data_IF_084090641921
#
_entry.id   IF_084090641921
#
_cell.length_a   1.000
_cell.length_b   1.000
_cell.length_c   1.000
_cell.angle_alpha   90.00
_cell.angle_beta   90.00
_cell.angle_gamma   90.00
#
_symmetry.space_group_name_H-M   'P 1'
#
loop_
_entity.id
_entity.type
_entity.pdbx_description
1 polymer ?
#
# COMPACT_ATOMS: atom_id res chain seq x y z
N UNK A 1 40.95 -21.04 36.69
CA UNK A 1 40.42 -22.52 36.39
C UNK A 1 40.31 -22.81 37.37
N UNK A 2 38.82 -22.49 38.48
CA UNK A 2 38.33 -23.41 39.06
C UNK A 2 36.95 -24.05 38.75
N UNK A 3 36.60 -25.53 39.03
CA UNK A 3 35.53 -26.31 39.10
C UNK A 3 34.96 -26.22 40.36
N UNK A 4 33.20 -26.72 40.24
CA UNK A 4 32.21 -26.67 41.70
C UNK A 4 32.59 -27.44 42.59
N UNK A 5 32.09 -27.50 43.51
CA UNK A 5 30.93 -28.11 44.07
C UNK A 5 30.17 -27.48 45.36
N UNK A 6 28.92 -27.86 45.88
CA UNK A 6 27.96 -27.56 46.19
C UNK A 6 27.85 -28.06 47.82
N UNK A 7 27.61 -27.58 48.74
CA UNK A 7 26.62 -28.22 49.53
C UNK A 7 25.26 -27.02 50.72
N UNK A 8 24.41 -27.62 50.96
CA UNK A 8 23.80 -26.75 51.93
C UNK A 8 23.69 -26.72 53.31
N UNK A 9 22.96 -25.55 54.47
CA UNK A 9 22.47 -26.30 55.68
C UNK A 9 22.08 -24.54 56.38
N UNK A 10 19.95 -24.75 56.19
CA UNK A 10 19.74 -25.15 57.14
C UNK A 10 19.64 -23.86 58.71
N UNK A 11 18.83 -22.84 58.67
CA UNK A 11 17.84 -23.15 60.20
C UNK A 11 18.08 -21.39 60.79
N UNK A 12 17.12 -20.64 60.86
CA UNK A 12 17.40 -19.73 62.47
C UNK A 12 15.96 -19.38 62.17
N UNK A 13 14.96 -19.13 62.99
CA UNK A 13 13.39 -18.17 63.16
C UNK A 13 13.36 -17.15 64.17
N UNK A 14 12.66 -16.08 63.74
CA UNK A 14 12.18 -15.25 64.95
C UNK A 14 11.23 -14.47 64.37
N UNK A 15 9.80 -14.52 65.04
CA UNK A 15 8.52 -14.06 65.04
C UNK A 15 8.23 -13.29 66.30
N UNK A 16 8.11 -11.71 66.38
CA UNK A 16 6.66 -11.27 66.00
C UNK A 16 6.39 -10.02 66.58
N UNK A 17 4.34 -9.36 66.37
CA UNK A 17 4.49 -7.96 66.89
C UNK A 17 4.19 -7.40 65.47
N UNK A 18 3.54 -6.41 64.90
CA UNK A 18 2.34 -6.25 65.23
C UNK A 18 1.59 -5.04 65.45
N UNK A 19 0.61 -4.01 64.44
CA UNK A 19 -0.09 -3.27 64.89
C UNK A 19 -0.73 -2.66 63.83
N UNK A 20 -1.94 -2.48 63.17
CA UNK A 20 -3.34 -2.02 62.92
C UNK A 20 -3.36 -0.76 62.89
N UNK A 21 -4.32 -0.04 62.16
CA UNK A 21 -5.02 1.25 62.48
C UNK A 21 -5.01 1.65 60.59
N UNK A 22 -6.36 1.76 60.10
CA UNK A 22 -7.32 2.58 60.02
C UNK A 22 -7.61 3.71 59.33
N UNK A 23 -9.10 3.48 58.42
CA UNK A 23 -9.26 4.94 57.35
C UNK A 23 -9.09 5.91 58.09
N UNK A 24 -10.02 7.22 57.35
CA UNK A 24 -10.77 6.77 56.16
C UNK A 24 -11.05 8.10 55.21
N UNK A 25 -12.29 7.93 54.55
CA UNK A 25 -12.57 8.79 53.13
C UNK A 25 -12.82 10.20 53.51
N UNK A 26 -12.84 11.11 52.41
CA UNK A 26 -13.99 12.46 51.97
C UNK A 26 -13.60 12.61 50.81
N UNK A 27 -14.88 12.81 49.60
CA UNK A 27 -14.67 13.10 48.62
C UNK A 27 -14.40 15.16 48.65
N UNK A 28 -14.38 15.80 47.24
CA UNK A 28 -14.58 16.26 46.49
C UNK A 28 -15.60 16.59 45.39
N UNK A 29 -16.69 16.86 44.89
CA UNK A 29 -17.30 17.52 44.09
C UNK A 29 -16.64 18.88 43.50
N UNK A 30 -16.73 18.78 42.61
CA UNK A 30 -16.79 20.47 41.70
C UNK A 30 -17.53 20.04 40.43
N UNK A 31 -18.80 21.32 40.86
CA UNK A 31 -19.95 21.28 39.42
C UNK A 31 -19.40 22.52 38.41
N UNK A 32 -20.46 22.12 37.56
CA UNK A 32 -20.06 23.55 36.34
C UNK A 32 -21.08 24.29 36.60
N UNK A 33 -20.89 25.79 36.28
CA UNK A 33 -22.08 26.45 36.16
C UNK A 33 -22.46 26.16 34.83
N UNK A 34 -23.43 26.80 34.35
CA UNK A 34 -24.74 26.55 33.26
C UNK A 34 -24.53 28.60 33.00
N UNK A 35 -24.53 28.96 31.58
CA UNK A 35 -25.47 30.27 31.25
C UNK A 35 -26.29 30.07 29.98
N UNK A 36 -27.30 29.59 29.95
CA UNK A 36 -28.58 30.83 29.72
C UNK A 36 -28.42 31.67 28.06
N UNK A 37 -29.96 31.63 27.74
CA UNK A 37 -30.37 31.72 26.59
C UNK A 37 -29.89 32.90 26.13
N UNK A 38 -30.10 33.33 24.86
CA UNK A 38 -30.81 34.34 24.41
C UNK A 38 -30.80 34.31 22.57
N UNK A 39 -32.28 34.95 22.32
CA UNK A 39 -32.70 34.52 21.29
C UNK A 39 -32.78 36.20 20.13
N UNK A 40 -32.88 35.70 18.80
CA UNK A 40 -34.00 36.90 17.95
C UNK A 40 -32.87 37.93 17.12
N UNK A 41 -33.06 38.07 15.83
CA UNK A 41 -32.87 39.15 15.52
C UNK A 41 -32.92 38.43 13.65
N UNK A 42 -34.50 39.03 12.95
CA UNK A 42 -34.71 39.09 11.84
C UNK A 42 -34.03 40.02 10.84
N UNK A 43 -33.83 39.55 9.74
CA UNK A 43 -34.00 40.67 8.29
C UNK A 43 -33.66 40.06 6.91
N UNK A 44 -34.32 40.33 5.97
CA UNK A 44 -34.86 39.84 4.77
C UNK A 44 -34.08 41.28 4.02
N UNK A 45 -33.51 40.34 2.44
CA UNK A 45 -33.92 41.10 1.68
C UNK A 45 -33.03 40.19 0.38
N UNK A 46 -33.56 40.68 -0.77
CA UNK A 46 -34.48 39.79 -1.98
C UNK A 46 -33.39 39.77 -3.19
N UNK A 47 -33.34 38.76 -3.60
CA UNK A 47 -33.27 38.46 -4.93
C UNK A 47 -32.70 39.06 -6.20
N UNK A 48 -31.89 38.05 -6.86
CA UNK A 48 -31.59 37.47 -7.69
C UNK A 48 -30.39 37.39 -8.72
N UNK A 49 -30.52 35.95 -9.66
CA UNK A 49 -29.53 35.44 -10.42
C UNK A 49 -29.54 33.99 -10.28
N UNK A 50 -30.45 33.71 -11.61
CA UNK A 50 -30.24 32.10 -11.51
C UNK A 50 -29.51 31.60 -12.22
N UNK A 51 -28.36 30.56 -11.84
CA UNK A 51 -27.55 29.88 -11.94
C UNK A 51 -27.76 28.44 -12.44
N UNK A 52 -27.52 28.04 -13.23
CA UNK A 52 -27.60 26.66 -14.46
C UNK A 52 -27.14 25.45 -13.45
N UNK A 53 -28.30 24.77 -13.01
CA UNK A 53 -27.53 23.14 -12.31
C UNK A 53 -27.02 21.69 -13.10
N UNK A 54 -25.90 22.07 -12.39
CA UNK A 54 -25.12 20.60 -13.07
C UNK A 54 -25.35 19.61 -12.02
N UNK A 55 -25.43 18.50 -12.33
CA UNK A 55 -25.71 17.38 -11.33
C UNK A 55 -24.87 17.10 -10.85
N UNK A 56 -24.50 17.29 -9.55
CA UNK A 56 -23.73 16.76 -8.48
C UNK A 56 -23.49 15.30 -7.94
N UNK A 57 -22.76 14.74 -8.18
CA UNK A 57 -22.47 13.31 -7.85
C UNK A 57 -22.87 12.94 -5.98
N UNK A 58 -23.58 12.83 -5.84
CA UNK A 58 -24.51 12.35 -4.24
C UNK A 58 -23.08 11.57 -3.78
N UNK A 59 -22.09 12.14 -3.16
CA UNK A 59 -21.50 10.94 -2.13
C UNK A 59 -22.40 11.57 -0.91
N UNK A 60 -23.30 10.32 -0.08
CA UNK A 60 -24.12 10.97 0.90
C UNK A 60 -22.83 11.22 2.40
N UNK A 61 -22.67 12.45 2.56
CA UNK A 61 -21.87 12.13 3.87
C UNK A 61 -23.49 11.55 5.39
N UNK A 62 -22.78 10.78 5.85
CA UNK A 62 -23.47 10.57 7.19
C UNK A 62 -22.57 11.04 7.85
N UNK A 63 -23.18 11.82 9.28
CA UNK A 63 -22.40 12.80 10.30
C UNK A 63 -22.93 11.41 11.62
N UNK A 64 -21.83 11.38 12.49
CA UNK A 64 -21.77 10.82 13.26
C UNK A 64 -20.55 10.37 14.19
N UNK A 65 -19.79 11.24 15.38
CA UNK A 65 -18.58 11.15 15.80
C UNK A 65 -18.84 10.90 17.13
N UNK A 66 -18.99 9.78 17.94
CA UNK A 66 -18.51 9.85 19.06
C UNK A 66 -17.24 10.17 19.56
N UNK A 67 -16.87 10.62 20.71
CA UNK A 67 -15.48 11.28 21.77
C UNK A 67 -15.42 9.87 22.59
N UNK A 68 -14.22 9.99 23.08
CA UNK A 68 -13.56 8.65 23.58
C UNK A 68 -13.86 8.70 25.08
N UNK A 69 -14.15 7.07 25.53
CA UNK A 69 -14.44 6.89 26.83
C UNK A 69 -13.92 5.55 26.84
N UNK A 70 -12.97 4.59 28.29
CA UNK A 70 -13.07 3.89 28.65
C UNK A 70 -12.93 2.37 28.15
N UNK A 71 -11.20 2.20 28.70
CA UNK A 71 -10.64 0.65 28.62
C UNK A 71 -11.95 -0.46 28.90
N UNK A 72 -11.81 -1.43 27.76
CA UNK A 72 -12.45 -2.64 28.03
C UNK A 72 -11.67 -3.62 27.58
N UNK A 73 -10.83 -4.71 28.80
CA UNK A 73 -10.63 -5.66 28.05
C UNK A 73 -11.97 -6.87 26.76
N UNK A 74 -11.43 -7.09 25.49
CA UNK A 74 -12.30 -7.54 24.48
C UNK A 74 -11.08 -9.24 25.48
N UNK A 75 -12.45 -9.65 25.84
CA UNK A 75 -11.71 -11.25 25.78
C UNK A 75 -12.57 -11.77 24.33
N UNK A 76 -11.56 -12.84 24.04
CA UNK A 76 -11.81 -13.43 23.13
C UNK A 76 -13.50 -14.02 22.85
N UNK A 77 -14.10 -14.05 22.04
CA UNK A 77 -15.88 -15.16 21.81
C UNK A 77 -15.07 -15.64 20.99
N UNK A 78 -15.28 -17.25 21.29
CA UNK A 78 -15.10 -18.51 20.32
C UNK A 78 -16.42 -18.79 19.86
N UNK A 79 -16.79 -18.03 18.82
CA UNK A 79 -17.81 -18.37 17.79
C UNK A 79 -17.35 -19.08 16.74
N UNK A 80 -17.71 -20.39 16.85
CA UNK A 80 -16.59 -21.59 15.68
C UNK A 80 -17.53 -21.10 14.37
N UNK A 81 -16.99 -21.61 13.21
CA UNK A 81 -17.65 -21.32 11.65
C UNK A 81 -19.00 -22.44 12.05
N UNK A 82 -19.89 -21.59 11.43
CA UNK A 82 -21.28 -22.50 11.23
C UNK A 82 -21.00 -23.06 9.79
N UNK A 83 -20.76 -24.53 9.90
CA UNK A 83 -20.44 -25.51 9.21
C UNK A 83 -21.56 -25.54 7.97
N UNK A 84 -21.37 -24.59 7.06
CA UNK A 84 -21.97 -25.13 5.56
C UNK A 84 -21.76 -26.79 5.15
N UNK A 85 -21.94 -27.88 5.47
CA UNK A 85 -21.90 -28.56 4.95
C UNK A 85 -23.16 -28.81 4.00
N UNK A 86 -22.27 -29.12 2.49
CA UNK A 86 -22.48 -29.84 1.40
C UNK A 86 -23.27 -28.86 -0.12
N UNK A 87 -22.61 -27.37 0.09
CA UNK A 87 -22.20 -26.99 -0.66
C UNK A 87 -20.93 -27.18 -1.93
N UNK A 88 -21.42 -28.07 -3.11
CA UNK A 88 -20.21 -28.94 -3.83
C UNK A 88 -19.08 -27.03 -4.33
N UNK A 89 -18.05 -28.18 -4.51
CA UNK A 89 -16.99 -26.87 -5.10
C UNK A 89 -17.42 -26.64 -6.50
N UNK A 90 -17.38 -25.58 -6.52
CA UNK A 90 -17.79 -24.71 -8.19
C UNK A 90 -16.50 -24.79 -8.68
N UNK A 91 -16.73 -25.38 -10.55
CA UNK A 91 -15.12 -25.31 -10.53
C UNK A 91 -15.39 -25.08 -11.57
N UNK A 92 -14.51 -23.60 -12.17
CA UNK A 92 -14.11 -22.93 -13.30
C UNK A 92 -14.27 -23.83 -14.74
N UNK A 93 -15.42 -23.83 -16.12
CA UNK A 93 -14.51 -23.57 -16.98
C UNK A 93 -14.19 -22.99 -17.84
N UNK A 94 -13.95 -21.69 -17.94
CA UNK A 94 -13.56 -20.71 -18.85
C UNK A 94 -12.41 -21.20 -19.26
N UNK A 95 -11.76 -21.03 -20.45
CA UNK A 95 -10.59 -21.53 -20.98
C UNK A 95 -9.90 -20.84 -21.65
N UNK A 96 -10.69 -19.64 -21.65
CA UNK A 96 -9.83 -18.15 -22.15
C UNK A 96 -9.49 -17.17 -20.60
N UNK A 97 -8.87 -16.36 -20.69
CA UNK A 97 -8.44 -15.22 -19.94
C UNK A 97 -9.82 -14.02 -19.80
N UNK A 98 -10.52 -14.36 -20.28
CA UNK A 98 -11.99 -14.00 -20.30
C UNK A 98 -13.27 -14.55 -20.86
N UNK A 99 -14.04 -14.48 -20.20
CA UNK A 99 -15.71 -15.84 -20.75
C UNK A 99 -15.83 -15.06 -21.91
N UNK A 100 -16.31 -15.52 -23.02
CA UNK A 100 -17.03 -15.34 -23.98
C UNK A 100 -18.41 -13.99 -24.19
N UNK A 101 -19.28 -14.33 -23.12
CA UNK A 101 -20.11 -13.60 -22.52
C UNK A 101 -19.61 -12.01 -22.19
N UNK A 102 -18.63 -12.07 -21.14
CA UNK A 102 -18.01 -10.64 -20.68
C UNK A 102 -18.04 -10.04 -21.99
N UNK A 103 -16.95 -10.73 -22.72
CA UNK A 103 -15.95 -10.26 -23.85
C UNK A 103 -17.00 -9.55 -24.84
N UNK A 104 -18.31 -10.11 -25.61
CA UNK A 104 -19.34 -9.78 -26.45
C UNK A 104 -19.82 -8.65 -25.63
N UNK A 105 -20.52 -8.52 -24.45
CA UNK A 105 -20.83 -7.42 -23.59
C UNK A 105 -19.79 -6.19 -23.60
N UNK A 106 -18.91 -6.37 -23.15
CA UNK A 106 -17.50 -5.37 -23.21
C UNK A 106 -17.46 -4.77 -25.02
N UNK A 107 -17.39 -5.35 -25.73
CA UNK A 107 -17.46 -4.78 -27.12
C UNK A 107 -19.05 -3.99 -27.15
N UNK A 108 -19.83 -4.73 -26.97
CA UNK A 108 -20.77 -4.24 -27.45
C UNK A 108 -21.73 -2.48 -26.71
N UNK A 109 -20.61 -2.76 -25.78
CA UNK A 109 -21.01 -1.86 -24.47
C UNK A 109 -19.66 -0.72 -24.65
N UNK A 110 -18.84 -0.58 -25.68
CA UNK A 110 -17.61 0.08 -25.90
C UNK A 110 -16.75 0.11 -24.42
N UNK A 111 -16.28 -1.12 -23.79
CA UNK A 111 -15.56 -0.74 -22.50
C UNK A 111 -14.37 -1.92 -22.45
N UNK A 112 -13.94 -2.07 -23.79
CA UNK A 112 -13.04 -2.59 -23.85
C UNK A 112 -11.43 -1.62 -23.48
N UNK A 113 -10.47 -2.60 -22.71
CA UNK A 113 -9.63 -1.56 -22.61
C UNK A 113 -8.79 -1.53 -24.30
N UNK A 114 -7.87 0.22 -24.08
CA UNK A 114 -6.85 -0.12 -25.10
C UNK A 114 -5.61 -1.45 -24.84
N UNK A 115 -5.61 -2.38 -24.35
CA UNK A 115 -4.45 -3.58 -24.27
C UNK A 115 -5.82 -4.68 -24.78
N UNK A 116 -7.34 -4.51 -24.68
CA UNK A 116 -7.93 -5.82 -25.11
C UNK A 116 -8.61 -5.77 -27.02
N UNK A 117 -7.80 -4.82 -27.21
CA UNK A 117 -8.40 -4.38 -28.74
C UNK A 117 -7.41 -4.88 -29.55
N UNK A 118 -7.90 -5.48 -31.08
CA UNK A 118 -7.18 -5.46 -32.17
C UNK A 118 -6.39 -4.40 -32.55
N UNK A 119 -4.74 -4.10 -32.48
CA UNK A 119 -4.64 -2.72 -33.11
C UNK A 119 -5.12 -2.76 -34.87
N UNK A 120 -5.15 -1.55 -34.70
CA UNK A 120 -6.03 -1.31 -36.59
C UNK A 120 -5.08 -1.58 -37.21
N UNK A 121 -4.99 -2.09 -38.09
CA UNK A 121 -3.69 -2.03 -39.25
C UNK A 121 -4.12 -0.30 -39.60
N UNK A 122 -3.12 0.07 -39.27
CA UNK A 122 -3.11 1.95 -40.13
C UNK A 122 -3.84 2.14 -40.83
N UNK A 123 -4.58 2.34 -41.33
CA UNK A 123 -4.83 3.41 -42.42
C UNK A 123 -4.13 4.68 -42.71
N UNK A 124 -2.97 4.94 -42.90
CA UNK A 124 -2.42 6.17 -43.35
C UNK A 124 -3.21 7.16 -43.27
N UNK A 125 -2.29 8.34 -41.75
CA UNK A 125 -2.86 9.27 -42.16
C UNK A 125 -4.23 10.10 -40.98
N UNK A 126 -4.37 9.92 -39.66
CA UNK A 126 -4.67 10.99 -39.19
C UNK A 126 -4.35 10.94 -37.90
N UNK A 127 -3.15 12.18 -37.86
CA UNK A 127 -2.63 12.38 -36.08
C UNK A 127 -3.59 12.15 -34.70
N UNK A 128 -3.76 11.65 -33.82
CA UNK A 128 -4.02 11.92 -32.63
C UNK A 128 -3.83 13.57 -31.92
N UNK A 129 -4.86 14.78 -31.99
CA UNK A 129 -4.69 15.61 -31.52
C UNK A 129 -3.88 15.63 -30.14
N UNK A 130 -2.25 16.05 -30.07
CA UNK A 130 -1.32 16.12 -29.07
C UNK A 130 -2.48 17.50 -28.62
N UNK A 131 -3.38 17.51 -27.45
CA UNK A 131 -4.13 18.64 -26.77
C UNK A 131 -3.23 18.36 -25.20
N UNK A 132 -2.68 19.54 -25.22
CA UNK A 132 -2.17 19.59 -23.97
C UNK A 132 -2.84 20.10 -22.79
N UNK A 133 -2.40 19.38 -21.55
CA UNK A 133 -2.98 20.17 -20.04
C UNK A 133 -4.30 20.09 -20.04
N UNK A 134 -4.96 18.73 -19.06
CA UNK A 134 -6.24 19.09 -18.48
C UNK A 134 -6.94 17.97 -17.87
N UNK A 135 -6.44 17.44 -16.92
CA UNK A 135 -7.28 16.59 -15.94
C UNK A 135 -8.34 15.70 -17.01
N UNK A 136 -8.17 14.17 -16.72
CA UNK A 136 -8.89 13.44 -17.43
C UNK A 136 -9.18 12.49 -16.08
N UNK A 137 -10.60 13.12 -15.61
CA UNK A 137 -11.75 12.18 -15.03
C UNK A 137 -12.12 11.03 -15.92
N UNK A 138 -12.94 10.26 -15.61
CA UNK A 138 -13.60 8.58 -15.98
C UNK A 138 -14.81 9.17 -17.54
N UNK A 139 -14.27 8.79 -18.10
CA UNK A 139 -14.95 9.26 -19.42
C UNK A 139 -16.87 8.75 -19.08
N UNK A 140 -17.21 10.06 -19.06
CA UNK A 140 -18.55 10.53 -19.64
C UNK A 140 -18.52 10.52 -20.89
N UNK A 141 -19.44 9.49 -21.31
CA UNK A 141 -19.79 9.04 -22.42
C UNK A 141 -21.61 9.87 -22.27
N UNK A 142 -21.80 11.14 -23.07
CA UNK A 142 -23.20 11.71 -23.33
C UNK A 142 -24.19 10.79 -23.08
N UNK A 143 -24.85 10.99 -22.03
CA UNK A 143 -26.39 10.45 -22.09
C UNK A 143 -27.26 11.70 -23.05
N UNK A 144 -27.07 11.42 -23.75
CA UNK A 144 -28.43 12.04 -24.56
C UNK A 144 -30.18 11.27 -23.91
N UNK A 145 -30.61 11.27 -23.10
CA UNK A 145 -32.19 11.06 -23.07
C UNK A 145 -32.59 11.95 -23.77
N UNK A 146 -33.65 11.50 -24.91
CA UNK A 146 -34.72 11.86 -25.36
C UNK A 146 -35.78 10.84 -26.27
N UNK A 147 -36.56 10.83 -25.14
CA UNK A 147 -38.44 10.46 -26.64
C UNK A 147 -38.18 10.78 -27.70
N UNK A 148 -38.38 10.49 -28.94
CA UNK A 148 -39.15 11.34 -29.95
C UNK A 148 -38.75 10.90 -30.89
N UNK A 149 -39.97 10.55 -31.60
CA UNK A 149 -39.85 10.60 -33.47
C UNK A 149 -38.97 9.58 -34.29
N UNK A 150 -39.49 8.36 -34.73
CA UNK A 150 -38.89 8.19 -36.06
C UNK A 150 -38.97 9.29 -37.08
N UNK A 151 -37.73 9.75 -37.56
CA UNK A 151 -37.20 9.97 -38.43
C UNK A 151 -35.99 9.74 -39.44
N UNK A 152 -36.40 9.40 -40.65
CA UNK A 152 -35.42 8.73 -41.65
C UNK A 152 -34.10 9.81 -42.34
N UNK A 153 -32.95 9.56 -42.84
CA UNK A 153 -31.77 10.47 -43.14
C UNK A 153 -31.15 10.89 -42.54
N UNK A 154 -29.94 10.05 -42.09
CA UNK A 154 -28.21 10.41 -41.86
C UNK A 154 -27.63 9.33 -41.78
N UNK A 155 -26.99 9.32 -42.89
CA UNK A 155 -25.74 8.07 -42.61
C UNK A 155 -24.33 8.93 -42.08
N UNK A 156 -24.45 9.60 -40.75
CA UNK A 156 -23.52 9.73 -39.67
C UNK A 156 -22.52 8.17 -39.60
N UNK A 157 -21.71 8.77 -39.74
CA UNK A 157 -20.35 7.80 -39.66
C UNK A 157 -20.12 7.29 -38.42
N UNK A 158 -21.11 6.38 -38.29
CA UNK A 158 -20.84 5.40 -36.95
C UNK A 158 -19.54 5.25 -37.04
N UNK A 159 -18.95 5.64 -35.91
CA UNK A 159 -17.39 5.23 -35.24
C UNK A 159 -17.60 4.06 -35.32
N UNK A 160 -17.24 2.55 -35.45
CA UNK A 160 -16.75 1.08 -35.66
C UNK A 160 -16.37 1.12 -34.21
N UNK A 161 -17.01 0.18 -33.08
CA UNK A 161 -16.79 0.28 -32.09
C UNK A 161 -15.52 -0.73 -32.20
N UNK A 162 -14.20 -0.57 -31.03
CA UNK A 162 -12.90 -1.51 -31.24
C UNK A 162 -14.11 -3.03 -31.10
N UNK A 163 -13.46 -4.29 -31.70
CA UNK A 163 -13.39 -5.37 -31.96
C UNK A 163 -12.23 -6.16 -30.55
N UNK A 164 -12.65 -7.08 -29.65
CA UNK A 164 -12.19 -7.50 -28.64
C UNK A 164 -11.16 -8.96 -29.21
N UNK A 165 -9.78 -8.58 -29.06
CA UNK A 165 -9.25 -9.70 -29.32
C UNK A 165 -8.92 -10.82 -28.20
N UNK A 166 -9.58 -11.83 -28.38
CA UNK A 166 -9.83 -12.53 -27.87
C UNK A 166 -8.77 -13.34 -27.21
N UNK A 167 -7.20 -13.53 -27.40
CA UNK A 167 -6.20 -13.51 -26.66
C UNK A 167 -5.89 -12.79 -26.00
N UNK A 168 -6.50 -11.27 -25.85
CA UNK A 168 -5.96 -10.08 -25.36
C UNK A 168 -6.75 -9.85 -23.96
N UNK A 169 -8.27 -9.93 -24.31
CA UNK A 169 -9.24 -9.45 -23.40
C UNK A 169 -9.10 -10.53 -21.73
N UNK A 170 -9.18 -9.70 -20.83
CA UNK A 170 -9.05 -10.51 -19.54
C UNK A 170 -10.98 -9.94 -18.50
N UNK A 171 -10.90 -10.85 -18.00
CA UNK A 171 -12.06 -10.86 -17.64
C UNK A 171 -11.63 -9.56 -16.66
N UNK A 172 -12.79 -8.48 -16.44
CA UNK A 172 -12.92 -7.47 -15.32
C UNK A 172 -13.57 -7.57 -14.43
N UNK A 173 -13.14 -6.80 -13.22
CA UNK A 173 -13.46 -7.24 -11.63
C UNK A 173 -14.76 -6.72 -11.15
N UNK A 174 -15.82 -7.32 -11.38
CA UNK A 174 -17.51 -7.11 -11.17
C UNK A 174 -17.92 -7.07 -9.84
N UNK A 175 -18.22 -6.27 -9.33
CA UNK A 175 -18.82 -6.03 -7.58
C UNK A 175 -20.18 -6.89 -7.46
N UNK A 176 -19.97 -7.52 -6.78
CA UNK A 176 -21.05 -8.44 -5.84
C UNK A 176 -22.06 -7.35 -5.87
N UNK A 177 -23.31 -7.24 -6.56
CA UNK A 177 -24.40 -6.47 -6.33
C UNK A 177 -25.40 -7.42 -5.22
N UNK A 178 -26.17 -6.85 -4.65
CA UNK A 178 -27.01 -7.64 -4.09
C UNK A 178 -28.24 -8.12 -4.61
N UNK A 179 -28.44 -9.46 -4.85
CA UNK A 179 -29.39 -10.28 -5.79
C UNK A 179 -28.86 -10.42 -7.20
N UNK A 180 -27.14 -10.39 -7.46
CA UNK A 180 -27.22 -11.16 -8.57
C UNK A 180 -26.77 -12.59 -8.90
N UNK A 181 -27.25 -13.20 -10.36
CA UNK A 181 -27.60 -14.71 -10.45
C UNK A 181 -26.74 -15.55 -9.78
N UNK A 182 -26.66 -16.39 -9.72
CA UNK A 182 -25.78 -17.80 -9.50
C UNK A 182 -24.27 -17.25 -10.17
N UNK A 183 -23.74 -17.26 -9.89
CA UNK A 183 -22.31 -17.44 -10.91
C UNK A 183 -22.25 -18.48 -11.68
N UNK A 184 -21.92 -19.00 -12.81
CA UNK A 184 -22.10 -20.31 -13.68
C UNK A 184 -20.84 -20.48 -13.77
N UNK A 185 -20.25 -21.87 -14.04
CA UNK A 185 -18.53 -22.10 -14.18
C UNK A 185 -18.47 -21.74 -15.46
N UNK A 186 -18.98 -21.08 -16.45
CA UNK A 186 -18.88 -20.72 -17.32
C UNK A 186 -18.55 -19.41 -17.63
N UNK A 187 -18.31 -18.47 -16.26
CA UNK A 187 -18.06 -17.43 -16.03
C UNK A 187 -16.77 -17.46 -15.32
N UNK A 188 -15.85 -18.34 -14.34
CA UNK A 188 -15.03 -18.91 -14.00
C UNK A 188 -13.90 -19.24 -14.58
N UNK A 189 -12.89 -18.95 -14.68
CA UNK A 189 -11.86 -19.23 -15.03
C UNK A 189 -10.88 -20.32 -14.05
N UNK A 190 -10.76 -21.50 -14.53
CA UNK A 190 -9.98 -22.54 -13.43
C UNK A 190 -8.49 -22.33 -13.31
N UNK A 191 -7.88 -22.60 -11.99
CA UNK A 191 -6.65 -22.48 -11.70
C UNK A 191 -5.49 -21.88 -12.84
N UNK A 192 -5.38 -23.41 -13.68
CA UNK A 192 -4.72 -23.07 -15.00
C UNK A 192 -4.39 -22.50 -16.06
N UNK A 193 -5.70 -21.38 -15.95
CA UNK A 193 -6.18 -20.17 -16.38
C UNK A 193 -5.53 -18.78 -15.86
N UNK A 194 -6.00 -18.97 -14.81
CA UNK A 194 -5.91 -17.76 -13.73
C UNK A 194 -3.82 -17.49 -13.84
N UNK A 195 -3.51 -18.80 -13.67
CA UNK A 195 -2.02 -18.66 -13.28
C UNK A 195 -1.43 -18.00 -14.62
N UNK A 196 -1.81 -18.66 -15.67
CA UNK A 196 -1.61 -18.17 -17.39
C UNK A 196 -2.17 -16.51 -17.45
N UNK A 197 -3.36 -16.14 -17.09
CA UNK A 197 -3.84 -14.37 -17.04
C UNK A 197 -2.60 -14.02 -16.19
N UNK A 198 -2.49 -14.50 -14.95
CA UNK A 198 -1.64 -13.48 -14.04
C UNK A 198 0.33 -13.46 -15.04
N UNK A 199 0.58 -14.64 -15.45
CA UNK A 199 1.74 -14.46 -16.29
C UNK A 199 2.00 -13.41 -17.70
N UNK A 200 0.82 -13.30 -18.24
CA UNK A 200 0.64 -12.60 -19.26
C UNK A 200 0.58 -11.17 -18.88
N UNK A 201 0.13 -11.11 -17.84
CA UNK A 201 0.04 -9.89 -17.35
C UNK A 201 1.07 -9.04 -16.83
N UNK A 202 2.28 -10.22 -16.34
CA UNK A 202 3.58 -9.53 -15.86
C UNK A 202 4.56 -9.67 -17.02
N UNK A 203 4.17 -10.61 -17.73
CA UNK A 203 5.30 -10.56 -19.15
C UNK A 203 4.94 -9.70 -20.50
N UNK A 204 3.67 -9.27 -20.95
CA UNK A 204 2.72 -8.53 -21.42
C UNK A 204 2.74 -7.06 -21.54
N UNK A 205 2.08 -6.93 -20.43
CA UNK A 205 1.31 -5.70 -19.90
C UNK A 205 1.91 -5.14 -18.73
N UNK A 206 2.80 -5.54 -17.99
CA UNK A 206 3.47 -4.80 -16.90
C UNK A 206 4.28 -3.79 -17.24
N UNK A 207 5.77 -4.19 -18.53
CA UNK A 207 6.70 -4.27 -18.96
C UNK A 207 6.23 -3.32 -20.22
N UNK A 208 5.37 -2.80 -20.38
CA UNK A 208 4.59 -2.12 -21.27
C UNK A 208 5.14 -0.18 -21.20
N UNK A 209 5.65 0.61 -22.11
CA UNK A 209 6.40 1.90 -22.48
C UNK A 209 5.66 2.46 -23.12
N UNK A 210 4.93 2.17 -24.02
CA UNK A 210 4.06 3.21 -24.80
C UNK A 210 3.05 4.13 -24.07
N UNK A 211 2.86 3.81 -23.14
CA UNK A 211 1.81 4.28 -22.27
C UNK A 211 2.54 5.06 -20.86
N UNK A 212 1.52 6.20 -19.89
CA UNK A 212 2.07 5.94 -18.53
C UNK A 212 1.82 4.54 -17.92
N UNK A 213 2.47 5.15 -16.73
CA UNK A 213 2.85 3.92 -15.91
C UNK A 213 1.30 3.22 -15.33
N UNK A 214 0.34 4.64 -14.65
CA UNK A 214 -0.63 4.39 -13.82
C UNK A 214 -1.80 4.18 -15.47
N UNK A 215 -2.60 4.07 -16.07
CA UNK A 215 -3.14 3.56 -16.89
C UNK A 215 -2.37 2.03 -17.13
N UNK A 216 -1.00 1.18 -17.12
CA UNK A 216 -0.78 -0.28 -16.75
C UNK A 216 -1.01 -0.42 -15.79
N UNK A 217 -1.29 0.41 -14.61
CA UNK A 217 -1.45 -0.41 -13.42
C UNK A 217 -2.81 -0.52 -13.05
N UNK A 218 -3.56 0.54 -13.56
CA UNK A 218 -5.39 0.50 -13.20
C UNK A 218 -5.96 -0.76 -13.72
N UNK A 219 -5.19 -0.75 -15.21
CA UNK A 219 -5.47 -1.75 -15.97
C UNK A 219 -5.07 -3.47 -14.89
N UNK A 220 -4.24 -3.24 -14.43
CA UNK A 220 -3.87 -4.78 -13.61
C UNK A 220 -4.38 -5.24 -13.00
N UNK A 221 -4.33 -3.95 -11.72
CA UNK A 221 -4.76 -4.11 -10.55
C UNK A 221 -6.39 -4.26 -10.54
N UNK A 222 -6.89 -3.59 -11.30
CA UNK A 222 -8.72 -4.38 -11.77
C UNK A 222 -8.76 -5.72 -12.17
N UNK A 223 -7.50 -6.21 -13.46
CA UNK A 223 -7.29 -7.81 -13.59
C UNK A 223 -7.17 -8.74 -12.70
N UNK A 224 -6.23 -8.56 -11.60
CA UNK A 224 -5.63 -9.20 -10.57
C UNK A 224 -7.17 -9.07 -9.09
N UNK A 225 -7.71 -8.49 -9.37
CA UNK A 225 -8.93 -8.31 -8.65
C UNK A 225 -10.07 -9.16 -9.06
N UNK A 226 -9.96 -9.37 -10.33
CA UNK A 226 -11.16 -10.60 -10.93
C UNK A 226 -10.37 -11.52 -10.84
N UNK A 227 -9.21 -11.85 -10.95
CA UNK A 227 -8.43 -13.23 -10.76
C UNK A 227 -8.69 -13.72 -9.49
N UNK A 228 -8.39 -12.79 -8.74
CA UNK A 228 -8.58 -12.87 -6.60
C UNK A 228 -10.56 -13.52 -6.54
N UNK A 229 -11.07 -12.59 -7.11
CA UNK A 229 -12.19 -12.97 -7.03
C UNK A 229 -12.73 -14.40 -7.59
N UNK A 230 -12.09 -14.71 -8.75
CA UNK A 230 -12.62 -16.57 -9.23
C UNK A 230 -12.04 -17.18 -8.36
N UNK A 231 -10.79 -16.56 -7.64
CA UNK A 231 -10.41 -18.34 -6.72
C UNK A 231 -11.11 -17.86 -5.24
N UNK A 232 -11.40 -17.08 -5.01
CA UNK A 232 -12.58 -17.28 -3.60
C UNK A 232 -13.43 -17.93 -4.32
N UNK A 233 -14.57 -17.39 -5.22
CA UNK A 233 -15.18 -18.38 -5.39
C UNK A 233 -15.33 -19.88 -5.67
N UNK A 234 -14.22 -20.18 -6.13
CA UNK A 234 -13.98 -21.14 -6.45
C UNK A 234 -13.41 -22.43 -5.06
N UNK A 235 -12.95 -21.77 -4.49
CA UNK A 235 -12.12 -22.45 -2.82
C UNK A 235 -11.06 -22.42 -3.74
N UNK A 236 -10.02 -22.33 -4.23
CA UNK A 236 -8.24 -22.41 -4.47
C UNK A 236 -7.61 -21.97 -3.24
N UNK A 237 -7.10 -23.09 -2.99
CA UNK A 237 -6.38 -23.07 -1.84
C UNK A 237 -4.76 -23.70 -2.28
N UNK A 238 -4.49 -24.55 -2.99
CA UNK A 238 -3.21 -25.00 -3.71
C UNK A 238 -1.89 -24.21 -4.02
N UNK A 239 -1.17 -24.91 -4.13
CA UNK A 239 0.07 -24.66 -4.64
C UNK A 239 0.04 -23.48 -5.83
N UNK A 240 -1.12 -23.59 -6.93
CA UNK A 240 -1.23 -22.48 -7.77
C UNK A 240 -1.60 -20.83 -7.13
N UNK A 241 -2.37 -21.27 -6.23
CA UNK A 241 -3.43 -20.05 -5.15
C UNK A 241 -1.59 -19.33 -4.86
N UNK A 242 -0.91 -20.38 -3.90
CA UNK A 242 -0.01 -19.69 -3.64
C UNK A 242 0.81 -18.31 -4.57
N UNK A 243 1.15 -19.18 -5.82
CA UNK A 243 2.16 -18.94 -7.11
C UNK A 243 1.19 -17.51 -7.25
N UNK A 244 0.19 -17.46 -7.96
CA UNK A 244 -0.60 -16.32 -7.76
C UNK A 244 -0.38 -15.58 -6.99
N UNK A 245 -0.98 -15.69 -5.68
CA UNK A 245 -0.34 -14.60 -4.30
C UNK A 245 0.94 -14.06 -4.63
N UNK A 246 1.87 -14.86 -4.26
CA UNK A 246 3.32 -14.34 -4.79
C UNK A 246 3.32 -13.01 -5.78
N UNK A 247 2.56 -13.40 -6.61
CA UNK A 247 2.77 -12.76 -7.81
C UNK A 247 2.23 -11.52 -7.81
N UNK A 248 0.73 -11.29 -7.29
CA UNK A 248 0.25 -10.43 -6.76
C UNK A 248 0.85 -9.62 -6.04
N UNK A 249 1.55 -9.88 -4.67
CA UNK A 249 2.24 -9.35 -3.65
C UNK A 249 3.26 -8.13 -4.73
N UNK A 250 3.82 -9.09 -4.84
CA UNK A 250 5.36 -8.52 -5.75
C UNK A 250 4.68 -7.08 -6.63
N UNK A 251 4.01 -7.72 -7.60
CA UNK A 251 3.44 -6.31 -8.24
C UNK A 251 2.42 -4.99 -7.26
N UNK A 252 2.06 -5.22 -6.20
CA UNK A 252 1.63 -4.09 -5.46
C UNK A 252 2.94 -3.60 -5.02
N UNK A 253 3.55 -4.23 -4.78
CA UNK A 253 5.14 -3.51 -3.62
C UNK A 253 5.73 -2.85 -5.28
N UNK A 254 6.23 -3.61 -6.33
CA UNK A 254 6.52 -2.26 -7.33
C UNK A 254 5.56 -1.56 -7.64
N UNK A 255 3.96 -2.11 -8.16
CA UNK A 255 3.60 -0.39 -8.62
C UNK A 255 3.63 1.03 -7.36
N UNK A 256 3.51 0.19 -5.78
CA UNK A 256 3.81 1.27 -4.77
C UNK A 256 4.86 2.24 -5.39
N UNK A 257 6.23 1.40 -5.24
CA UNK A 257 7.23 1.91 -5.26
C UNK A 257 7.30 3.18 -6.88
N UNK A 258 6.66 2.23 -8.22
CA UNK A 258 6.59 2.94 -9.06
C UNK A 258 5.87 4.70 -8.96
N UNK A 259 4.40 4.07 -8.42
CA UNK A 259 3.56 6.01 -8.29
C UNK A 259 3.81 6.07 -6.53
N UNK A 260 5.26 6.19 -5.93
CA UNK A 260 4.99 7.00 -4.90
C UNK A 260 4.98 8.49 -4.71
N UNK A 261 5.48 8.81 -6.59
CA UNK A 261 5.11 10.64 -6.41
C UNK A 261 4.39 11.00 -6.64
N UNK A 262 3.20 9.93 -8.07
CA UNK A 262 2.23 10.31 -8.29
C UNK A 262 0.79 11.00 -7.37
N UNK A 263 -0.03 12.31 -7.95
CA UNK A 263 -0.92 12.75 -7.12
C UNK A 263 -2.06 12.10 -6.35
N UNK A 264 -2.19 11.78 -5.49
CA UNK A 264 -3.66 10.86 -5.37
C UNK A 264 -4.73 10.82 -5.61
N UNK A 265 -4.98 11.68 -6.79
CA UNK A 265 -6.23 11.68 -7.96
C UNK A 265 -5.70 10.90 -9.00
N UNK A 266 -4.45 9.79 -9.48
CA UNK A 266 -3.74 9.11 -10.35
C UNK A 266 -3.41 7.95 -9.73
N UNK A 267 -3.10 8.07 -8.05
CA UNK A 267 -3.05 6.89 -7.24
C UNK A 267 -3.25 7.13 -6.46
N UNK A 268 -3.63 6.15 -6.04
CA UNK A 268 -4.12 6.09 -4.20
C UNK A 268 -3.20 5.13 -3.59
N UNK A 269 -2.73 5.64 -2.48
CA UNK A 269 -1.73 4.77 -1.98
C UNK A 269 -2.43 3.72 -1.15
N UNK A 270 -3.55 3.93 -0.33
CA UNK A 270 -4.00 3.52 0.88
C UNK A 270 -4.26 2.45 -0.14
N UNK A 271 -5.35 2.39 -1.23
CA UNK A 271 -5.92 1.49 -1.79
C UNK A 271 -4.89 0.11 -2.07
N UNK A 272 -4.11 0.87 -3.22
CA UNK A 272 -3.10 -0.42 -3.15
C UNK A 272 -2.32 -1.49 -1.95
N UNK A 273 -2.18 -0.49 -1.21
CA UNK A 273 -1.17 -1.35 0.39
C UNK A 273 -2.23 -2.31 1.07
N UNK A 274 -3.69 -1.67 0.75
CA UNK A 274 -5.24 -2.42 1.38
C UNK A 274 -5.01 -3.72 0.92
N UNK A 275 -4.91 -3.62 -0.70
CA UNK A 275 -5.03 -4.91 -1.51
C UNK A 275 -3.57 -5.91 -1.04
N UNK A 276 -2.22 -5.18 -1.22
CA UNK A 276 -0.73 -6.08 -0.64
C UNK A 276 -1.32 -6.51 0.24
N UNK A 277 -1.61 -5.95 1.67
CA UNK A 277 -2.05 -6.71 2.84
C UNK A 277 -2.69 -7.80 3.15
N UNK A 278 -3.86 -7.76 2.29
CA UNK A 278 -4.73 -8.23 2.41
C UNK A 278 -4.32 -9.77 1.37
N UNK A 279 -3.58 -9.45 0.68
CA UNK A 279 -3.26 -10.84 -0.39
C UNK A 279 -1.93 -11.61 0.74
N UNK A 280 -0.79 -10.76 1.24
CA UNK A 280 -0.29 -11.32 2.01
C UNK A 280 -0.94 -11.77 2.93
N UNK A 281 -1.72 -11.37 3.90
CA UNK A 281 -2.21 -11.81 5.02
C UNK A 281 -3.08 -13.64 4.60
N UNK A 282 -3.48 -13.92 3.07
CA UNK A 282 -4.53 -14.83 3.09
C UNK A 282 -2.98 -15.89 2.46
N UNK A 283 -1.70 -15.11 1.69
CA UNK A 283 -0.85 -15.89 1.40
C UNK A 283 -0.11 -16.91 2.63
N UNK A 284 0.42 -16.00 3.93
CA UNK A 284 0.86 -16.31 4.88
C UNK A 284 -0.17 -17.36 5.56
N UNK A 285 -1.52 -17.39 5.56
CA UNK A 285 -2.14 -18.66 5.74
C UNK A 285 -2.55 -20.09 4.59
N UNK A 286 -1.96 -19.34 3.75
CA UNK A 286 -1.49 -21.03 3.08
C UNK A 286 -0.45 -21.32 2.89
N UNK A 287 0.10 -20.85 3.25
CA UNK A 287 1.70 -21.40 3.23
C UNK A 287 1.46 -22.27 5.16
N UNK A 288 0.63 -21.53 5.92
CA UNK A 288 0.87 -22.60 7.05
C UNK A 288 -0.26 -23.59 6.44
N UNK A 289 -1.49 -23.34 5.93
CA UNK A 289 -2.42 -24.66 5.76
C UNK A 289 -2.16 -25.68 4.95
N UNK A 290 -1.02 -25.54 3.87
CA UNK A 290 -0.13 -25.92 2.89
C UNK A 290 1.27 -26.88 3.85
N UNK A 291 1.49 -26.27 4.80
CA UNK A 291 2.98 -26.47 5.59
C UNK A 291 4.08 -26.39 4.40
N UNK A 292 4.10 -25.25 3.64
CA UNK A 292 4.74 -25.02 2.68
C UNK A 292 5.80 -24.49 2.85
N UNK A 293 6.74 -25.01 2.25
CA UNK A 293 8.72 -24.93 2.71
C UNK A 293 9.25 -24.33 2.06
N UNK A 294 8.81 -23.95 0.48
CA UNK A 294 9.99 -23.43 -0.68
C UNK A 294 10.35 -22.46 -0.21
N UNK A 295 11.66 -21.83 -0.44
CA UNK A 295 12.63 -20.93 -0.33
C UNK A 295 11.77 -19.39 -0.41
N UNK A 296 10.48 -19.33 -1.33
CA UNK A 296 10.00 -17.80 -1.36
C UNK A 296 9.29 -17.64 -0.11
N UNK A 297 8.50 -19.02 0.87
CA UNK A 297 8.27 -18.34 2.04
C UNK A 297 9.07 -17.33 3.09
N UNK A 298 10.31 -17.54 2.64
CA UNK A 298 10.95 -16.25 3.88
C UNK A 298 10.98 -15.48 3.44
N UNK A 299 10.81 -15.00 1.85
CA UNK A 299 11.10 -13.79 1.23
C UNK A 299 9.93 -13.05 1.57
N UNK A 300 8.16 -13.69 1.83
CA UNK A 300 6.62 -13.02 2.28
C UNK A 300 6.83 -12.72 3.47
N UNK A 301 7.42 -13.81 4.40
CA UNK A 301 7.33 -13.45 6.10
C UNK A 301 8.56 -12.59 6.73
N UNK A 302 9.32 -12.53 6.01
CA UNK A 302 10.50 -11.24 5.71
C UNK A 302 9.32 -9.96 5.51
N UNK A 303 8.62 -9.85 4.59
CA UNK A 303 7.84 -8.72 3.87
C UNK A 303 6.90 -8.55 4.84
N UNK A 304 6.45 -10.08 5.68
CA UNK A 304 5.32 -9.31 6.64
C UNK A 304 5.65 -8.98 8.01
N UNK A 305 6.79 -9.01 8.52
CA UNK A 305 7.72 -8.19 9.44
C UNK A 305 7.66 -6.70 9.01
N UNK A 306 8.38 -6.19 7.78
CA UNK A 306 8.19 -4.93 7.16
C UNK A 306 6.94 -4.11 6.86
N UNK A 307 5.81 -5.20 6.41
CA UNK A 307 4.74 -4.36 6.66
C UNK A 307 4.03 -3.77 7.72
N UNK A 308 4.35 -4.94 9.13
CA UNK A 308 4.18 -4.40 10.20
C UNK A 308 5.15 -4.04 10.84
N UNK A 309 5.98 -3.16 10.89
CA UNK A 309 7.72 -2.92 11.42
C UNK A 309 7.27 -2.43 13.15
N UNK A 310 5.87 -1.51 13.35
CA UNK A 310 5.70 -1.02 14.09
C UNK A 310 4.75 -2.53 15.28
N UNK A 311 5.14 -3.74 15.26
CA UNK A 311 3.77 -4.26 15.68
C UNK A 311 4.82 -5.80 16.27
N UNK A 312 4.94 -5.13 17.79
CA UNK A 312 5.41 -6.51 18.37
C UNK A 312 5.21 -7.72 18.10
N UNK A 313 3.79 -8.24 17.82
CA UNK A 313 3.45 -9.12 17.62
C UNK A 313 3.72 -10.30 16.42
N UNK A 314 4.45 -9.53 15.13
CA UNK A 314 4.63 -9.42 13.97
C UNK A 314 6.02 -10.09 14.38
N UNK A 315 6.60 -9.54 14.89
CA UNK A 315 8.35 -9.24 15.40
C UNK A 315 8.24 -11.05 16.31
N UNK A 316 7.43 -11.04 16.94
CA UNK A 316 7.36 -12.39 18.42
C UNK A 316 7.51 -13.47 17.31
N UNK A 317 6.29 -13.31 16.42
CA UNK A 317 5.94 -14.74 15.44
C UNK A 317 7.02 -14.91 14.60
N UNK A 318 7.95 -13.75 13.79
CA UNK A 318 8.88 -14.06 13.19
C UNK A 318 9.81 -15.06 13.88
N UNK A 319 10.09 -14.81 15.64
CA UNK A 319 11.16 -15.59 15.82
C UNK A 319 10.73 -17.18 15.93
N UNK A 320 9.27 -17.30 15.91
CA UNK A 320 8.95 -18.30 16.33
C UNK A 320 9.30 -19.05 14.89
N UNK A 321 8.84 -18.79 13.81
CA UNK A 321 9.02 -18.46 12.53
C UNK A 321 10.71 -19.07 12.03
N UNK A 322 11.49 -18.21 12.45
CA UNK A 322 13.03 -18.19 12.64
C UNK A 322 13.37 -19.21 13.47
N UNK A 323 12.53 -19.61 13.72
CA UNK A 323 13.48 -21.55 14.81
C UNK A 323 12.88 -22.36 13.83
N UNK A 324 12.27 -22.84 12.88
CA UNK A 324 11.16 -23.38 11.95
C UNK A 324 12.24 -23.48 10.45
N UNK A 325 12.27 -22.29 10.34
CA UNK A 325 13.08 -21.88 9.21
C UNK A 325 14.16 -20.27 8.58
N UNK A 326 15.16 -20.40 9.17
CA UNK A 326 15.78 -19.64 9.94
C UNK A 326 16.68 -19.22 8.16
N UNK A 327 16.66 -18.21 7.87
CA UNK A 327 17.09 -17.43 6.23
C UNK A 327 17.33 -16.15 6.51
N UNK A 328 19.08 -15.56 6.06
CA UNK A 328 19.28 -13.93 6.24
C UNK A 328 18.44 -13.33 5.68
N UNK A 329 17.90 -13.13 4.72
CA UNK A 329 16.57 -12.00 4.74
C UNK A 329 15.89 -12.08 5.66
N UNK A 330 15.14 -13.10 6.53
CA UNK A 330 14.15 -12.88 7.29
C UNK A 330 14.93 -12.81 8.77
N UNK A 331 16.05 -13.02 8.67
CA UNK A 331 16.66 -11.81 10.31
C UNK A 331 17.19 -10.50 9.50
N UNK A 332 17.81 -10.13 9.09
CA UNK A 332 18.02 -9.06 8.23
C UNK A 332 16.33 -7.86 8.66
N UNK A 333 15.12 -8.48 8.05
CA UNK A 333 13.77 -8.47 8.30
C UNK A 333 13.29 -8.06 9.87
N UNK A 334 13.89 -8.54 10.68
CA UNK A 334 13.41 -8.87 12.34
C UNK A 334 14.20 -7.79 12.61
N UNK A 335 15.72 -7.99 12.67
CA UNK A 335 16.66 -6.88 12.73
C UNK A 335 16.38 -5.26 12.60
N UNK A 336 15.91 -5.30 11.32
CA UNK A 336 15.47 -3.74 11.21
C UNK A 336 14.18 -3.46 11.66
N UNK A 337 13.28 -4.45 12.11
CA UNK A 337 12.23 -3.92 12.35
C UNK A 337 12.44 -3.28 13.77
N UNK A 338 13.58 -4.11 14.91
CA UNK A 338 13.77 -3.88 15.91
C UNK A 338 14.53 -2.47 16.25
N UNK A 339 15.03 -2.17 15.19
CA UNK A 339 15.77 -1.38 14.65
C UNK A 339 14.74 0.24 14.47
N UNK A 340 13.78 0.08 13.60
CA UNK A 340 12.90 0.93 13.43
C UNK A 340 12.07 1.24 14.71
N UNK A 341 12.05 0.34 15.51
CA UNK A 341 10.70 0.32 17.22
C UNK A 341 11.86 1.22 18.06
N UNK A 342 13.23 0.89 17.97
CA UNK A 342 14.31 1.43 19.00
C UNK A 342 14.96 2.60 18.41
N UNK A 343 14.21 3.06 17.08
CA UNK A 343 14.55 4.49 16.60
C UNK A 343 16.44 4.54 16.06
N UNK A 344 16.72 3.31 15.87
CA UNK A 344 18.01 3.15 15.93
C UNK A 344 18.07 3.61 14.47
N UNK A 345 18.10 4.77 13.96
CA UNK A 345 18.00 5.14 12.36
C UNK A 345 19.61 4.97 11.37
N UNK A 346 20.61 5.09 12.08
CA UNK A 346 21.98 4.06 11.66
C UNK A 346 21.60 2.78 11.25
N UNK A 347 21.18 2.11 12.12
CA UNK A 347 21.06 0.59 11.66
C UNK A 347 20.06 0.23 11.20
N UNK A 348 18.58 0.68 10.46
CA UNK A 348 17.65 0.56 9.93
C UNK A 348 18.20 1.10 8.47
N UNK A 349 19.19 2.13 8.25
CA UNK A 349 19.41 2.69 6.99
C UNK A 349 20.60 1.38 6.69
N UNK A 350 21.67 1.12 7.16
CA UNK A 350 22.61 0.22 7.09
C UNK A 350 22.22 -1.28 6.80
N UNK A 351 20.86 -1.77 6.89
CA UNK A 351 19.62 -3.01 7.25
C UNK A 351 19.25 -3.30 5.67
N UNK A 352 18.82 -1.49 4.92
CA UNK A 352 18.10 -1.58 4.05
C UNK A 352 18.95 -1.91 2.24
N UNK A 353 20.45 -1.97 2.37
CA UNK A 353 20.86 -2.29 1.51
C UNK A 353 21.15 -3.65 1.51
N UNK A 354 20.76 -4.27 1.84
CA UNK A 354 21.42 -6.38 2.69
C UNK A 354 20.28 -6.77 2.11
N UNK A 355 18.64 -6.45 2.11
CA UNK A 355 17.49 -6.34 1.64
C UNK A 355 17.39 -7.17 -0.25
N UNK A 356 16.83 -8.23 -0.33
CA UNK A 356 16.01 -8.03 -1.62
C UNK A 356 15.68 -6.66 -2.45
N UNK A 357 15.81 -6.75 -3.82
CA UNK A 357 15.55 -5.96 -4.27
C UNK A 357 13.75 -5.34 -3.99
N UNK A 358 12.45 -6.23 -3.80
CA UNK A 358 11.91 -6.24 -3.64
C UNK A 358 11.13 -5.94 -2.51
N UNK A 359 12.04 -6.51 -1.47
CA UNK A 359 12.09 -5.86 -0.02
C UNK A 359 12.59 -4.38 0.35
N UNK A 360 13.67 -3.89 -0.70
CA UNK A 360 14.24 -2.52 -0.50
C UNK A 360 13.54 -1.46 -1.18
N UNK A 361 12.20 -2.12 -2.21
CA UNK A 361 11.16 -0.86 -2.84
C UNK A 361 10.01 -1.09 -1.60
N UNK A 362 9.72 -1.80 -1.14
CA UNK A 362 8.60 -1.51 -0.04
C UNK A 362 9.03 -0.95 0.68
N UNK A 363 10.61 -0.85 1.39
CA UNK A 363 11.27 -0.34 2.72
C UNK A 363 11.15 1.61 2.21
N UNK A 364 10.88 2.10 1.55
CA UNK A 364 10.76 3.44 0.96
C UNK A 364 9.85 3.50 1.95
N UNK A 365 8.73 2.99 2.18
CA UNK A 365 8.04 3.61 2.77
C UNK A 365 7.92 3.99 4.17
N UNK A 366 8.82 3.30 4.86
CA UNK A 366 9.33 3.66 6.05
C UNK A 366 10.64 4.62 6.24
N UNK A 367 11.22 4.75 5.07
CA UNK A 367 12.67 5.91 5.07
C UNK A 367 11.91 7.00 5.55
N UNK A 368 10.94 7.51 4.82
CA UNK A 368 10.52 9.32 5.12
C UNK A 368 10.72 9.21 6.58
N UNK A 369 9.82 8.88 7.26
CA UNK A 369 9.78 8.70 8.65
C UNK A 369 11.02 8.61 9.49
N UNK A 370 11.72 7.88 9.18
CA UNK A 370 13.11 7.58 9.71
C UNK A 370 13.99 8.75 9.32
N UNK A 371 13.72 9.40 8.22
CA UNK A 371 14.81 10.63 8.08
C UNK A 371 14.67 11.82 8.55
N UNK A 372 12.76 11.91 9.06
CA UNK A 372 12.19 12.96 9.81
C UNK A 372 12.69 12.87 11.12
N UNK A 373 12.92 11.42 11.63
CA UNK A 373 13.11 11.27 12.61
C UNK A 373 14.69 11.23 13.76
N UNK A 374 15.69 10.74 12.52
CA UNK A 374 17.05 11.50 12.20
C UNK A 374 17.75 12.92 11.75
N UNK A 375 17.00 13.50 11.54
CA UNK A 375 16.86 15.15 11.29
C UNK A 375 16.52 15.71 12.44
N UNK A 376 15.44 15.72 13.30
CA UNK A 376 15.01 15.70 14.60
C UNK A 376 15.60 15.88 15.68
N UNK A 377 16.35 14.23 15.73
CA UNK A 377 17.53 14.05 16.66
C UNK A 377 18.88 14.73 16.32
N UNK A 378 19.59 15.07 15.46
CA UNK A 378 20.70 16.11 14.46
C UNK A 378 20.02 17.52 15.39
N UNK A 379 18.74 18.00 14.98
CA UNK A 379 18.68 19.18 15.66
C UNK A 379 18.38 19.04 16.78
N UNK A 380 18.40 18.43 17.86
CA UNK A 380 18.56 18.06 18.99
C UNK A 380 19.88 18.37 20.18
N UNK A 381 20.80 17.44 19.10
CA UNK A 381 21.93 17.37 19.38
C UNK A 381 22.79 17.80 19.33
N UNK A 382 22.96 18.62 17.69
CA UNK A 382 24.22 19.13 17.76
C UNK A 382 23.70 20.57 17.42
N UNK A 383 22.46 20.83 17.84
CA UNK A 383 21.60 22.51 17.15
C UNK A 383 22.06 23.51 19.00
N UNK A 384 22.41 22.74 19.71
CA UNK A 384 22.74 23.35 20.76
C UNK A 384 24.53 24.67 20.78
N UNK A 385 25.23 24.07 19.64
CA UNK A 385 26.57 24.81 19.71
C UNK A 385 26.56 25.38 18.43
N UNK A 386 26.51 26.74 17.93
CA UNK A 386 26.51 27.09 16.51
C UNK A 386 28.03 27.02 15.93
N UNK A 387 28.89 26.30 16.87
CA UNK A 387 30.35 25.99 16.45
C UNK A 387 29.90 24.09 15.34
N UNK A 388 28.96 23.64 15.74
CA UNK A 388 28.80 22.19 15.46
C UNK A 388 28.47 22.26 14.26
N UNK A 389 29.25 22.04 13.55
CA UNK A 389 28.99 21.24 11.44
C UNK A 389 29.01 20.23 11.24
N UNK A 390 28.33 19.57 10.79
CA UNK A 390 28.55 18.41 10.52
C UNK A 390 28.17 18.36 8.65
N UNK A 391 29.75 17.25 8.40
CA UNK A 391 29.42 17.63 6.62
C UNK A 391 28.65 17.08 6.19
N UNK A 392 28.19 17.46 4.91
CA UNK A 392 27.05 17.34 4.40
C UNK A 392 27.17 15.95 3.59
N UNK A 393 28.36 15.38 3.34
CA UNK A 393 28.59 13.98 2.64
C UNK A 393 28.00 13.05 3.91
N UNK A 394 28.79 12.99 5.08
CA UNK A 394 28.27 12.36 6.05
C UNK A 394 26.75 11.72 6.35
N UNK A 395 26.04 13.13 6.33
CA UNK A 395 24.33 13.15 6.56
C UNK A 395 23.42 12.39 5.13
N UNK A 396 24.57 12.78 4.12
CA UNK A 396 23.86 11.71 2.20
C UNK A 396 24.46 10.36 2.48
N UNK A 397 25.56 9.61 3.32
CA UNK A 397 25.55 8.64 3.44
C UNK A 397 24.87 7.62 4.28
N UNK A 398 25.13 8.66 5.50
CA UNK A 398 23.88 7.89 6.89
C UNK A 398 22.45 7.47 6.44
N UNK A 399 22.20 8.31 5.77
CA UNK A 399 20.40 8.37 5.76
C UNK A 399 20.01 8.01 4.20
N UNK A 400 20.86 7.23 3.46
CA UNK A 400 21.06 6.78 1.70
C UNK A 400 20.19 8.08 1.42
N UNK A 401 20.87 8.97 0.86
CA UNK A 401 20.64 9.90 -0.15
C UNK A 401 21.86 9.28 -1.63
N UNK A 402 21.02 9.73 -2.57
CA UNK A 402 21.44 9.52 -3.90
C UNK A 402 22.68 10.62 -4.11
N UNK A 403 22.50 11.38 -3.84
CA UNK A 403 23.00 12.52 -3.98
C UNK A 403 23.76 13.48 -2.56
N UNK A 404 24.49 14.43 -2.78
CA UNK A 404 24.75 15.34 -1.83
C UNK A 404 23.81 16.83 -2.37
N UNK A 405 23.36 16.69 -3.71
CA UNK A 405 22.77 17.81 -4.05
C UNK A 405 21.36 17.21 -3.86
N UNK A 406 20.77 16.17 -3.90
CA UNK A 406 19.95 15.58 -3.35
C UNK A 406 19.16 15.93 -1.52
N UNK A 407 20.30 15.55 -1.11
CA UNK A 407 20.50 16.15 0.52
C UNK A 407 20.62 17.52 0.67
N UNK A 408 21.11 18.28 -0.29
CA UNK A 408 21.14 19.75 -0.01
C UNK A 408 20.03 20.38 -0.37
N UNK A 409 19.41 20.05 -1.52
CA UNK A 409 18.11 20.29 -1.93
C UNK A 409 16.49 20.23 -1.06
N UNK A 410 16.47 18.92 -0.11
CA UNK A 410 15.99 18.49 0.84
C UNK A 410 15.86 19.05 2.07
N UNK A 411 17.38 19.40 2.88
CA UNK A 411 17.16 20.42 3.44
C UNK A 411 17.17 21.70 2.93
N UNK A 412 17.40 22.10 2.33
CA UNK A 412 17.14 23.03 2.11
C UNK A 412 15.71 23.92 1.84
N UNK A 413 15.00 22.71 1.58
CA UNK A 413 13.37 22.92 1.75
C UNK A 413 12.78 22.75 3.49
N UNK A 414 13.80 22.33 4.16
CA UNK A 414 13.59 22.25 5.34
C UNK A 414 14.38 23.61 6.20
N UNK A 415 14.29 24.49 5.33
CA UNK A 415 15.28 25.63 5.96
C UNK A 415 16.41 25.38 6.84
N UNK A 416 17.53 24.33 6.30
CA UNK A 416 18.39 24.27 7.22
C UNK A 416 19.70 24.83 6.94
N UNK A 417 20.80 25.27 7.19
CA UNK A 417 21.94 26.30 6.96
C UNK A 417 22.42 25.43 6.63
N UNK A 418 23.28 25.38 5.34
CA UNK A 418 24.25 24.86 4.77
C UNK A 418 25.27 26.04 4.48
N UNK A 419 26.64 25.44 5.29
CA UNK A 419 27.83 26.24 5.22
C UNK A 419 28.73 25.90 4.01
N UNK A 420 29.31 26.74 3.50
CA UNK A 420 30.60 25.92 2.36
C UNK A 420 31.98 26.42 3.26
N UNK A 421 33.04 25.44 3.08
CA UNK A 421 34.30 25.55 3.17
C UNK A 421 34.99 26.38 2.12
N UNK A 422 35.48 27.70 2.31
CA UNK A 422 36.26 28.34 1.23
C UNK A 422 37.52 27.88 0.79
N UNK A 423 38.25 26.50 1.41
CA UNK A 423 39.07 26.30 1.00
C UNK A 423 38.92 25.02 0.55
N UNK A 424 38.24 23.47 1.14
CA UNK A 424 38.41 22.32 1.11
C UNK A 424 36.55 22.52 -0.40
N UNK A 425 35.87 23.71 -0.21
CA UNK A 425 34.65 23.58 -1.07
C UNK A 425 34.00 22.68 -0.95
N UNK A 426 34.06 21.92 0.34
CA UNK A 426 33.76 20.90 1.48
C UNK A 426 31.64 21.75 1.29
N UNK A 427 30.68 20.79 1.83
CA UNK A 427 29.26 21.60 2.67
C UNK A 427 29.17 20.70 3.55
N UNK A 428 28.81 21.89 4.73
CA UNK A 428 28.66 21.71 5.94
C UNK A 428 27.01 21.99 6.62
N UNK A 429 26.75 21.26 7.50
CA UNK A 429 25.21 21.54 7.77
C UNK A 429 25.38 22.07 9.35
N UNK A 430 23.89 22.80 9.25
CA UNK A 430 24.06 23.74 10.95
C UNK A 430 22.81 23.54 11.21
N UNK A 431 23.05 22.54 11.89
CA UNK A 431 21.39 22.59 12.74
C UNK A 431 21.05 23.92 13.61
N UNK A 432 19.50 23.93 13.81
CA UNK A 432 19.39 24.72 15.21
C UNK A 432 18.48 24.11 15.55
N UNK A 433 18.32 24.04 17.07
CA UNK A 433 17.41 23.59 18.42
C UNK A 433 15.84 23.51 18.12
N UNK A 434 15.59 24.65 17.50
CA UNK A 434 14.71 25.44 16.91
C UNK A 434 14.19 25.16 16.13
N UNK A 435 14.86 24.36 15.52
CA UNK A 435 13.82 23.33 14.17
C UNK A 435 13.23 22.62 14.35
N UNK A 436 13.63 21.82 15.08
CA UNK A 436 12.86 20.32 15.95
C UNK A 436 11.95 19.71 15.27
N UNK A 437 10.84 20.52 15.99
CA UNK A 437 9.56 20.62 15.90
C UNK A 437 8.99 20.07 14.27
N UNK A 438 9.53 21.32 13.59
CA UNK A 438 9.18 21.25 11.94
C UNK A 438 9.60 19.79 11.51
N UNK A 439 11.00 19.22 11.80
CA UNK A 439 11.18 18.36 11.67
C UNK A 439 10.53 17.18 11.33
N UNK A 440 10.06 16.76 12.91
CA UNK A 440 9.20 15.53 12.74
C UNK A 440 7.78 15.84 11.90
N UNK A 441 7.23 17.46 11.64
CA UNK A 441 6.02 17.21 10.94
C UNK A 441 6.27 17.65 9.23
N UNK A 442 7.40 17.61 9.02
CA UNK A 442 7.54 17.83 7.16
C UNK A 442 7.02 16.74 6.51
N UNK A 443 6.26 17.75 5.59
CA UNK A 443 5.49 16.94 4.66
C UNK A 443 5.84 17.13 3.47
N UNK A 444 6.01 16.60 2.26
CA UNK A 444 6.05 17.22 0.71
C UNK A 444 7.83 17.09 0.44
N UNK A 445 8.85 16.39 0.96
CA UNK A 445 9.89 16.42 1.03
C UNK A 445 10.06 14.58 -0.02
N UNK A 446 10.74 14.54 -1.33
CA UNK A 446 10.97 13.84 -2.24
C UNK A 446 11.55 12.63 -1.39
N UNK A 447 11.44 11.70 -1.07
CA UNK A 447 12.32 10.55 -0.31
C UNK A 447 12.34 9.09 -1.27
N UNK A 448 13.36 9.57 -2.36
CA UNK A 448 14.10 8.35 -2.73
C UNK A 448 15.80 7.66 -2.57
N UNK A 449 15.47 6.29 -1.95
CA UNK A 449 16.79 6.19 -2.18
C UNK A 449 16.96 5.22 -3.16
N UNK A 450 17.55 5.21 -4.36
CA UNK A 450 17.79 4.10 -5.43
C UNK A 450 19.12 4.01 -5.13
N UNK A 451 18.91 2.41 -4.92
CA UNK A 451 19.78 1.46 -4.87
C UNK A 451 20.28 1.53 -6.23
N UNK A 452 21.35 0.97 -6.60
CA UNK A 452 21.92 0.58 -7.87
C UNK A 452 21.31 -0.52 -8.42
N UNK A 453 20.54 -1.44 -7.67
CA UNK A 453 19.69 -2.64 -8.16
C UNK A 453 18.48 -2.29 -8.16
N UNK A 454 18.12 -1.36 -7.81
CA UNK A 454 16.31 -0.77 -8.00
C UNK A 454 16.89 -0.71 -9.08
N UNK A 455 17.79 0.83 -9.86
CA UNK A 455 17.97 1.51 -10.92
C UNK A 455 18.25 0.47 -12.15
N UNK A 456 18.95 -0.19 -11.74
CA UNK A 456 19.17 -1.64 -12.88
C UNK A 456 17.62 -2.41 -13.20
N UNK A 457 16.48 -2.91 -12.00
CA UNK A 457 15.11 -3.32 -12.50
C UNK A 457 14.34 -2.33 -13.40
N UNK A 458 14.73 -0.69 -12.72
CA UNK A 458 13.54 0.08 -13.52
C UNK A 458 14.17 0.13 -14.64
N UNK A 459 15.60 -0.08 -15.31
CA UNK A 459 16.22 0.76 -16.79
C UNK A 459 15.80 -0.39 -17.22
N UNK A 460 16.27 -1.71 -16.99
CA UNK A 460 16.55 -3.00 -18.01
C UNK A 460 14.52 -3.57 -18.35
N UNK A 461 13.72 -3.01 -17.26
CA UNK A 461 12.30 -3.55 -18.33
C UNK A 461 12.10 -5.05 -17.57
N UNK A 462 13.03 -5.47 -16.72
CA UNK A 462 13.31 -7.06 -16.26
C UNK A 462 12.06 -7.40 -15.16
N UNK A 463 11.33 -6.57 -15.60
CA UNK A 463 10.04 -7.06 -14.38
C UNK A 463 9.77 -8.20 -14.36
N UNK A 464 9.29 -8.91 -15.35
CA UNK A 464 8.59 -10.42 -15.37
C UNK A 464 10.35 -11.12 -15.05
N UNK A 465 10.96 -10.95 -15.22
CA UNK A 465 11.82 -11.72 -14.01
C UNK A 465 11.48 -11.04 -12.33
N UNK A 466 11.14 -10.09 -12.17
CA UNK A 466 11.02 -9.54 -10.40
C UNK A 466 9.92 -10.09 -10.28
N UNK A 467 8.79 -10.74 -11.19
CA UNK A 467 7.17 -10.80 -10.60
C UNK A 467 7.26 -12.62 -10.76
N UNK A 468 8.34 -12.61 -11.80
CA UNK A 468 8.25 -14.34 -12.09
C UNK A 468 9.14 -15.33 -12.04
N UNK A 469 10.47 -14.65 -10.71
CA UNK A 469 11.41 -15.22 -9.96
C UNK A 469 10.87 -16.10 -9.43
N UNK A 470 10.91 -17.62 -9.13
CA UNK A 470 11.27 -18.00 -8.08
C UNK A 470 12.41 -18.56 -7.75
#
# INVERSE_FOLDING_TARGET
MRSYHQHDTSRGTNTMEGQNYGGPDRDTNWRRPATTHNSAGDSSYSRQGRGHRHPSNHYQRGRGVPRPGGGRQLALSTEGPTTTKGASKIIGVCREMCPAKERLLREREGLLHQFEVFEHPTSSSSSWPVESSGNVGPCEILRDGRNGRRGDGGRGNRKLLPKADSKRTIKSFARSAAGQDKTLPEDLRPPIILKETVEYLCKDILPRTDCPFNIVYDFIFDRLRAIRQDMVIQRIEDNDAIKILETIVKFHIYAEFRLREEHISIYDPHINQKHLVDCLRKLLVLYEFNNYKDSSRHEFEALNCLVSINSYQVVTRAYSIRTEMNSNVLNISIEMALAYQCKNFVDFFRKIGQLPCILQMYCERHVQSMRQFAFHIMCMAYGVRDSCKIPLSWITSQLLYSSNDETHTDLGKLNVEIIRDNVTNEKYVRFKKSQADMMQSATGIKYKFLSLCIQSIVQDGNLSKLCLSL
#
